data_IF_946885144676
#
_entry.id   IF_946885144676
#
_cell.length_a   1.000
_cell.length_b   1.000
_cell.length_c   1.000
_cell.angle_alpha   90.00
_cell.angle_beta   90.00
_cell.angle_gamma   90.00
#
_symmetry.space_group_name_H-M   'P 1'
#
loop_
_entity.id
_entity.type
_entity.pdbx_description
1 polymer ?
#
# COMPACT_ATOMS: atom_id res chain seq x y z
N UNK A 1 4.75 -10.63 27.31
CA UNK A 1 5.24 -9.71 26.96
C UNK A 1 6.65 -9.95 26.12
N UNK A 2 5.53 -9.82 23.87
CA UNK A 2 6.43 -9.45 22.98
C UNK A 2 6.83 -8.19 22.89
N UNK A 3 7.90 -8.09 22.75
CA UNK A 3 8.56 -6.76 22.80
C UNK A 3 7.95 -5.67 21.09
N UNK A 4 7.53 -5.18 21.06
CA UNK A 4 6.57 -4.13 20.17
C UNK A 4 7.77 -3.53 19.31
N UNK A 5 8.83 -3.39 19.89
CA UNK A 5 9.45 -2.73 18.97
C UNK A 5 11.34 -3.63 17.88
N UNK A 6 10.81 -5.09 17.97
CA UNK A 6 11.64 -5.92 16.98
C UNK A 6 10.78 -6.43 15.79
N UNK A 7 9.34 -5.59 15.87
CA UNK A 7 8.29 -6.24 14.98
C UNK A 7 8.24 -5.52 13.56
N UNK A 8 8.74 -3.92 13.71
CA UNK A 8 9.01 -3.43 12.40
C UNK A 8 10.03 -4.06 11.79
N UNK A 9 10.93 -4.15 11.57
CA UNK A 9 12.36 -4.36 10.65
C UNK A 9 11.90 -6.38 10.36
N UNK A 10 11.57 -7.35 11.33
CA UNK A 10 11.12 -8.19 10.83
C UNK A 10 9.58 -8.21 9.82
N UNK A 11 9.00 -7.40 10.31
CA UNK A 11 7.91 -7.07 9.37
C UNK A 11 7.77 -6.82 7.73
N UNK A 12 9.07 -5.95 7.76
CA UNK A 12 9.08 -4.70 6.43
C UNK A 12 10.35 -5.92 5.65
N UNK A 13 10.91 -7.09 5.95
CA UNK A 13 11.65 -8.26 5.29
C UNK A 13 10.92 -9.30 4.84
N UNK A 14 9.86 -9.55 5.84
CA UNK A 14 8.19 -10.68 5.82
C UNK A 14 7.92 -9.43 4.35
N UNK A 15 7.03 -9.17 4.49
CA UNK A 15 6.69 -7.96 3.66
C UNK A 15 7.31 -8.16 2.58
N UNK A 16 8.34 -7.51 2.24
CA UNK A 16 9.31 -7.51 1.07
C UNK A 16 9.58 -9.57 -0.04
N UNK A 17 9.34 -10.19 1.09
CA UNK A 17 9.60 -11.83 0.49
C UNK A 17 8.17 -12.10 0.14
N UNK A 18 7.07 -11.34 0.63
CA UNK A 18 5.79 -11.76 0.02
C UNK A 18 5.57 -11.04 -0.96
N UNK A 19 5.88 -9.79 -0.84
CA UNK A 19 5.43 -8.75 -2.32
C UNK A 19 6.67 -9.64 -3.51
N UNK A 20 7.35 -9.83 -3.11
CA UNK A 20 8.54 -10.54 -4.49
C UNK A 20 7.41 -11.72 -4.72
N UNK A 21 7.21 -12.54 -4.52
CA UNK A 21 6.22 -13.92 -4.67
C UNK A 21 5.30 -13.16 -5.83
N UNK A 22 4.24 -12.36 -4.54
CA UNK A 22 3.36 -11.60 -5.54
C UNK A 22 3.50 -11.15 -7.08
N UNK A 23 4.79 -10.71 -7.15
CA UNK A 23 5.14 -9.90 -8.02
C UNK A 23 5.54 -11.34 -9.10
N UNK A 24 6.08 -11.78 -9.14
CA UNK A 24 6.41 -13.08 -9.81
C UNK A 24 5.06 -13.86 -10.38
N UNK A 25 4.38 -14.08 -9.70
CA UNK A 25 2.65 -14.56 -10.10
C UNK A 25 2.06 -13.78 -10.85
N UNK A 26 2.53 -12.62 -10.51
CA UNK A 26 1.85 -11.53 -11.84
C UNK A 26 2.24 -10.87 -12.86
N UNK A 27 3.23 -11.39 -12.86
CA UNK A 27 4.31 -11.42 -14.27
C UNK A 27 3.82 -13.25 -14.91
N UNK A 28 2.67 -13.63 -14.87
CA UNK A 28 2.88 -15.11 -15.10
C UNK A 28 3.99 -16.09 -14.84
N UNK A 29 5.02 -15.91 -13.88
CA UNK A 29 5.84 -16.83 -13.61
C UNK A 29 5.32 -18.31 -12.72
N UNK A 30 5.88 -19.29 -12.50
CA UNK A 30 5.12 -20.32 -12.26
C UNK A 30 6.07 -21.07 -10.83
N UNK A 31 6.66 -20.10 -9.93
CA UNK A 31 7.61 -20.39 -9.06
C UNK A 31 7.46 -21.61 -8.18
N UNK A 32 7.89 -22.29 -7.10
CA UNK A 32 7.73 -22.88 -6.28
C UNK A 32 7.76 -22.13 -4.86
N UNK A 33 6.45 -22.61 -3.82
CA UNK A 33 6.12 -21.25 -2.90
C UNK A 33 6.34 -22.18 -1.94
N UNK A 34 7.04 -22.34 -0.95
CA UNK A 34 6.97 -22.45 0.33
C UNK A 34 6.35 -21.38 1.28
N UNK A 35 5.35 -21.66 2.31
CA UNK A 35 5.00 -20.84 2.88
C UNK A 35 3.92 -21.68 4.52
N UNK A 36 4.11 -20.49 5.45
CA UNK A 36 3.67 -20.93 6.16
C UNK A 36 1.97 -21.48 6.25
N UNK A 37 1.56 -22.53 7.35
CA UNK A 37 -0.27 -22.32 7.26
C UNK A 37 -1.22 -21.14 7.79
N UNK A 38 -0.01 -20.46 8.64
CA UNK A 38 -0.49 -19.30 8.60
C UNK A 38 -0.54 -17.93 7.39
N UNK A 39 0.53 -17.63 6.78
CA UNK A 39 0.50 -17.21 5.31
C UNK A 39 -0.91 -17.62 4.20
N UNK A 40 -1.10 -18.90 4.72
CA UNK A 40 -2.31 -19.71 3.57
C UNK A 40 -3.47 -19.03 3.63
N UNK A 41 -3.52 -18.49 4.99
CA UNK A 41 -5.11 -18.02 5.58
C UNK A 41 -5.14 -16.90 5.40
N UNK A 42 -4.31 -15.94 4.73
CA UNK A 42 -4.17 -14.78 4.93
C UNK A 42 -5.02 -14.01 3.54
N UNK A 43 -5.86 -13.11 3.55
CA UNK A 43 -6.78 -12.36 2.34
C UNK A 43 -5.82 -12.14 1.46
N UNK A 44 -6.08 -12.20 0.25
CA UNK A 44 -5.43 -11.29 -0.40
C UNK A 44 -6.02 -10.47 -1.19
N UNK A 45 -6.48 -8.99 -2.16
CA UNK A 45 -7.17 -8.71 -2.93
C UNK A 45 -6.88 -9.50 -3.89
N UNK A 46 -8.18 -9.39 -5.45
CA UNK A 46 -8.42 -10.32 -6.69
C UNK A 46 -7.24 -9.83 -7.38
N UNK A 47 -7.00 -10.71 -8.57
CA UNK A 47 -5.40 -10.21 -9.03
C UNK A 47 -5.44 -9.25 -9.76
N UNK A 48 -6.95 -8.85 -10.01
CA UNK A 48 -7.11 -7.80 -11.63
C UNK A 48 -6.70 -6.27 -10.52
N UNK A 49 -7.53 -5.97 -8.79
CA UNK A 49 -7.03 -5.09 -7.91
C UNK A 49 -5.66 -4.98 -7.77
N UNK A 50 -4.93 -5.55 -7.34
CA UNK A 50 -3.71 -5.74 -7.09
C UNK A 50 -3.54 -5.07 -8.66
N UNK A 51 -3.64 -5.50 -9.70
CA UNK A 51 -2.94 -5.60 -10.78
C UNK A 51 -3.03 -3.89 -11.44
N UNK A 52 -4.31 -3.53 -11.00
CA UNK A 52 -4.66 -1.71 -10.91
C UNK A 52 -4.14 -0.61 -10.44
N UNK A 53 -3.16 -1.16 -9.30
CA UNK A 53 -2.23 -0.37 -8.50
C UNK A 53 -1.01 -0.40 -9.12
N UNK A 54 -0.42 -1.14 -9.78
CA UNK A 54 1.15 -1.36 -10.28
C UNK A 54 0.99 -0.37 -11.52
N UNK A 55 2.26 0.67 -11.53
CA UNK A 55 2.24 1.89 -11.71
C UNK A 55 3.53 1.29 -13.05
N UNK A 56 3.40 1.66 -14.02
CA UNK A 56 4.65 1.55 -14.65
C UNK A 56 4.75 2.47 -15.83
N UNK A 57 5.47 3.22 -15.44
CA UNK A 57 5.98 4.79 -16.15
C UNK A 57 7.23 4.90 -17.33
N UNK A 58 7.07 5.22 -18.12
CA UNK A 58 7.81 5.12 -19.49
C UNK A 58 8.31 6.59 -19.92
N UNK A 59 9.97 6.56 -20.31
CA UNK A 59 9.98 7.79 -20.96
C UNK A 59 9.45 8.48 -21.88
N UNK A 60 8.54 9.54 -22.26
CA UNK A 60 7.70 9.93 -23.19
C UNK A 60 6.59 9.90 -22.68
N UNK A 61 6.28 9.17 -21.59
CA UNK A 61 4.68 9.30 -21.08
C UNK A 61 4.19 10.77 -20.46
N UNK A 62 2.86 11.26 -20.65
CA UNK A 62 2.96 11.85 -20.16
C UNK A 62 1.94 11.48 -18.79
N UNK A 63 2.06 12.68 -17.81
CA UNK A 63 1.49 11.74 -16.47
C UNK A 63 1.48 12.85 -15.36
N UNK A 64 0.12 13.35 -15.11
CA UNK A 64 -0.19 14.50 -14.24
C UNK A 64 0.53 14.08 -12.90
N UNK A 65 1.52 14.70 -12.54
CA UNK A 65 2.54 14.57 -11.15
C UNK A 65 1.85 14.21 -9.95
N UNK A 66 0.46 15.33 -9.86
CA UNK A 66 -0.39 15.21 -8.57
C UNK A 66 -1.12 13.88 -8.83
N UNK A 67 -1.62 13.98 -9.04
CA UNK A 67 -1.96 12.45 -9.33
C UNK A 67 -1.37 11.52 -9.20
N UNK A 68 -0.09 11.00 -9.69
CA UNK A 68 1.10 10.62 -9.55
C UNK A 68 1.25 9.92 -7.83
N UNK A 69 1.39 11.40 -7.61
CA UNK A 69 1.71 11.63 -6.03
C UNK A 69 0.79 11.06 -5.27
N UNK A 70 -0.23 11.11 -5.34
CA UNK A 70 -1.90 10.67 -4.49
C UNK A 70 -1.73 9.42 -5.06
N UNK A 71 -1.57 8.74 -5.85
CA UNK A 71 -1.71 7.06 -5.77
C UNK A 71 -0.48 6.46 -5.38
N UNK A 72 0.67 7.08 -5.29
CA UNK A 72 1.98 6.94 -4.30
C UNK A 72 1.56 6.56 -3.00
N UNK A 73 1.08 7.57 -2.78
CA UNK A 73 0.37 7.35 -1.29
C UNK A 73 -0.57 6.36 -0.81
N UNK A 74 -1.91 6.47 -1.73
CA UNK A 74 -2.42 5.39 -1.75
C UNK A 74 -1.78 4.14 -2.20
N UNK A 75 -0.65 3.68 -2.75
CA UNK A 75 -0.37 2.52 -2.50
C UNK A 75 0.48 2.11 -1.52
N UNK A 76 0.65 3.38 -0.20
CA UNK A 76 1.14 2.70 0.75
C UNK A 76 2.58 3.67 0.81
N UNK A 77 3.56 4.04 -0.11
CA UNK A 77 4.71 5.32 -0.32
C UNK A 77 4.22 6.01 1.04
N UNK A 78 5.58 6.48 1.24
CA UNK A 78 5.57 7.47 2.83
C UNK A 78 6.45 8.42 1.58
N UNK A 79 5.79 9.56 1.84
CA UNK A 79 6.46 11.38 1.38
C UNK A 79 7.25 11.30 2.35
N UNK A 80 8.48 11.54 1.57
CA UNK A 80 10.27 11.68 2.45
C UNK A 80 10.80 13.13 1.55
N UNK A 81 11.81 13.75 1.99
CA UNK A 81 12.56 14.25 1.82
C UNK A 81 13.48 14.27 1.01
N UNK A 82 14.14 13.15 1.27
CA UNK A 82 14.96 12.16 0.34
C UNK A 82 14.68 11.23 0.95
N UNK A 83 15.22 10.09 -0.05
CA UNK A 83 14.70 8.82 -0.22
C UNK A 83 15.77 7.92 0.22
N UNK A 84 15.67 7.59 1.44
CA UNK A 84 16.54 6.78 2.18
C UNK A 84 16.55 5.09 2.32
N UNK A 85 14.96 4.81 2.36
CA UNK A 85 14.49 3.29 2.31
C UNK A 85 13.71 2.89 1.44
N UNK A 86 13.43 1.77 1.27
CA UNK A 86 12.06 1.00 0.75
C UNK A 86 10.68 1.88 0.98
N UNK A 87 9.72 2.04 0.01
CA UNK A 87 8.53 2.11 0.13
C UNK A 87 8.61 3.68 0.62
N UNK A 88 9.06 4.41 0.14
CA UNK A 88 9.91 5.78 0.47
C UNK A 88 9.78 6.73 -1.07
N UNK A 89 9.51 8.23 -1.11
CA UNK A 89 9.32 8.56 -2.38
C UNK A 89 9.05 10.10 -2.15
N UNK A 90 10.17 11.02 -3.16
CA UNK A 90 10.25 12.50 -2.65
C UNK A 90 9.84 13.10 -4.28
N UNK A 91 9.63 14.36 -3.74
CA UNK A 91 9.13 14.73 -4.95
C UNK A 91 9.86 16.35 -4.90
N UNK A 92 10.96 16.79 -5.29
CA UNK A 92 11.36 18.19 -5.58
C UNK A 92 11.30 18.91 -7.11
N UNK A 93 10.56 19.44 -7.23
CA UNK A 93 10.16 20.15 -8.70
C UNK A 93 9.70 19.38 -9.27
N UNK A 94 10.61 19.28 -10.77
CA UNK A 94 10.30 18.25 -11.50
C UNK A 94 10.77 16.65 -11.20
N UNK A 95 11.65 16.38 -10.04
CA UNK A 95 11.92 15.08 -9.37
C UNK A 95 11.24 14.65 -8.81
N UNK A 96 10.87 13.29 -9.80
CA UNK A 96 10.39 12.06 -8.39
C UNK A 96 11.57 11.42 -7.89
N UNK A 97 11.88 10.97 -6.71
CA UNK A 97 12.96 9.76 -6.14
C UNK A 97 11.65 8.79 -6.12
N UNK A 98 11.85 7.66 -6.15
CA UNK A 98 10.68 6.61 -5.37
C UNK A 98 11.75 5.12 -5.31
N UNK A 99 11.45 4.08 -4.47
CA UNK A 99 11.98 2.99 -4.26
C UNK A 99 11.33 2.06 -3.69
N UNK A 100 10.87 1.36 -4.59
CA UNK A 100 9.94 -0.24 -4.93
C UNK A 100 10.33 -0.52 -3.46
N UNK A 101 9.30 -1.54 -2.60
CA UNK A 101 9.71 -2.86 -2.19
C UNK A 101 10.58 -3.86 -2.66
N UNK A 102 9.99 -4.02 -3.36
CA UNK A 102 10.79 -5.03 -4.61
C UNK A 102 12.21 -4.80 -5.31
N UNK A 103 12.05 -4.09 -5.56
CA UNK A 103 13.44 -3.19 -6.18
C UNK A 103 14.59 -3.30 -5.24
N UNK A 104 15.93 -3.54 -5.96
CA UNK A 104 17.43 -3.29 -5.58
C UNK A 104 17.61 -2.03 -5.11
N UNK A 105 17.48 -1.05 -6.26
CA UNK A 105 17.88 0.21 -6.15
C UNK A 105 16.41 1.14 -6.30
N UNK A 106 16.49 2.31 -5.92
CA UNK A 106 15.52 3.64 -6.23
C UNK A 106 15.84 3.93 -7.58
N UNK A 107 14.46 4.53 -7.69
CA UNK A 107 14.46 5.02 -9.22
C UNK A 107 14.33 6.58 -9.34
N UNK A 108 14.65 7.17 -9.87
CA UNK A 108 14.62 9.17 -10.50
C UNK A 108 13.77 9.16 -11.73
N UNK A 109 12.70 9.25 -11.63
CA UNK A 109 11.91 9.99 -12.47
C UNK A 109 12.37 11.76 -12.92
N UNK A 110 12.67 12.27 -13.93
CA UNK A 110 12.89 13.48 -14.14
C UNK A 110 11.93 14.00 -15.34
N UNK A 111 10.67 15.33 -14.99
CA UNK A 111 9.98 15.61 -15.59
C UNK A 111 10.07 16.81 -16.31
N UNK A 112 9.79 17.44 -17.07
CA UNK A 112 9.45 17.82 -18.20
C UNK A 112 8.16 18.74 -18.38
N UNK A 113 7.57 19.73 -17.65
CA UNK A 113 6.09 19.74 -17.66
C UNK A 113 5.77 18.67 -16.49
N UNK A 114 4.65 17.84 -17.58
CA UNK A 114 4.11 16.54 -17.28
C UNK A 114 4.31 15.00 -18.07
N UNK A 115 5.58 15.84 -18.89
CA UNK A 115 6.15 14.48 -19.59
C UNK A 115 7.49 14.28 -18.67
N UNK A 116 7.43 12.66 -19.27
CA UNK A 116 8.44 11.63 -18.31
C UNK A 116 9.63 12.01 -19.26
N UNK A 117 10.27 12.99 -19.11
CA UNK A 117 11.91 13.11 -19.79
C UNK A 117 13.24 11.82 -19.38
N UNK A 118 12.94 11.71 -18.30
CA UNK A 118 14.29 10.58 -17.92
C UNK A 118 14.08 9.68 -16.89
N UNK A 119 14.17 8.53 -17.01
CA UNK A 119 14.23 7.39 -15.94
C UNK A 119 15.66 7.17 -15.99
N UNK A 120 16.31 6.84 -14.19
CA UNK A 120 17.36 6.39 -14.17
C UNK A 120 16.91 5.48 -12.63
N UNK A 121 18.08 4.92 -12.58
CA UNK A 121 18.47 4.07 -11.32
C UNK A 121 19.01 5.25 -10.20
N UNK A 122 19.35 4.79 -9.52
CA UNK A 122 20.04 6.12 -8.75
C UNK A 122 20.20 5.34 -6.86
N UNK A 123 21.38 5.41 -6.76
CA UNK A 123 22.12 5.36 -5.51
C UNK A 123 21.41 6.06 -3.70
N UNK A 124 20.53 5.44 -3.10
CA UNK A 124 20.12 5.79 -2.45
C UNK A 124 21.27 6.37 -1.17
N UNK A 125 22.06 6.32 -0.91
CA UNK A 125 23.47 6.61 -0.03
C UNK A 125 24.36 7.95 -0.64
N UNK A 126 23.72 7.52 -1.55
CA UNK A 126 25.51 8.95 -2.51
C UNK A 126 23.81 9.79 -3.17
N UNK A 127 22.71 9.50 -3.55
CA UNK A 127 21.69 10.44 -3.81
C UNK A 127 21.65 10.72 -5.53
N UNK A 128 22.76 9.80 -5.84
CA UNK A 128 23.02 10.02 -7.26
C UNK A 128 22.62 9.21 -8.30
N UNK A 129 22.04 9.63 -9.50
CA UNK A 129 21.73 8.84 -10.59
C UNK A 129 22.96 7.74 -10.98
N UNK A 130 22.46 6.70 -11.38
CA UNK A 130 23.47 5.78 -12.02
C UNK A 130 23.11 5.04 -13.03
N UNK A 131 22.20 4.16 -13.87
CA UNK A 131 21.91 3.96 -14.52
C UNK A 131 20.67 4.04 -15.38
N UNK A 132 20.61 4.56 -16.95
CA UNK A 132 19.35 4.78 -17.23
C UNK A 132 18.53 3.74 -17.76
N UNK A 133 17.53 4.02 -17.28
CA UNK A 133 16.31 2.98 -17.67
C UNK A 133 14.99 3.62 -19.02
N UNK A 134 14.71 2.75 -19.53
CA UNK A 134 13.28 3.00 -20.17
C UNK A 134 12.05 3.10 -19.56
N UNK A 135 11.76 2.06 -18.62
CA UNK A 135 10.60 2.15 -17.74
C UNK A 135 11.24 1.44 -16.18
N UNK A 136 10.10 2.13 -15.79
CA UNK A 136 9.70 1.72 -14.09
C UNK A 136 8.71 1.28 -14.11
N UNK A 137 8.44 -0.17 -13.39
CA UNK A 137 7.63 -0.83 -12.33
C UNK A 137 7.82 -0.60 -10.80
N UNK A 138 6.29 0.37 -10.50
CA UNK A 138 6.32 0.45 -9.22
C UNK A 138 4.77 -0.27 -8.35
N UNK A 139 5.15 -1.53 -7.93
CA UNK A 139 4.23 -2.00 -7.17
C UNK A 139 4.02 -1.62 -5.93
N UNK A 140 2.53 -1.56 -4.82
CA UNK A 140 2.01 -1.38 -3.55
C UNK A 140 2.98 -1.88 -2.34
N UNK A 141 2.92 -0.73 -1.93
CA UNK A 141 3.73 -1.26 -0.43
C UNK A 141 2.70 -1.86 0.64
N UNK A 142 1.58 -1.88 0.55
CA UNK A 142 0.47 -2.73 1.05
C UNK A 142 -0.39 -4.09 0.20
N UNK A 143 -0.21 -5.16 1.20
CA UNK A 143 -1.46 -6.29 0.43
C UNK A 143 -2.21 -6.11 0.10
N UNK A 144 -3.31 -5.08 0.75
CA UNK A 144 -4.78 -4.66 0.29
C UNK A 144 -4.25 -2.95 -0.18
N UNK A 145 -4.75 -2.95 -1.07
CA UNK A 145 -5.06 -1.65 -2.23
C UNK A 145 -6.40 -1.04 -2.25
N UNK A 146 -7.48 -0.07 -2.49
CA UNK A 146 -8.61 0.00 -3.02
C UNK A 146 -8.70 1.29 -3.10
N UNK A 147 -9.36 1.53 -3.75
CA UNK A 147 -9.87 2.73 -4.60
C UNK A 147 -10.61 3.71 -3.31
N UNK A 148 -10.76 5.32 -3.23
CA UNK A 148 -11.67 5.71 -2.66
C UNK A 148 -13.32 5.16 -2.79
N UNK A 149 -14.06 5.26 -4.01
CA UNK A 149 -15.13 4.42 -4.04
C UNK A 149 -15.62 2.98 -2.88
N UNK A 150 -14.21 2.11 -3.02
CA UNK A 150 -13.94 0.87 -2.38
C UNK A 150 -14.03 1.53 -0.88
N UNK A 151 -13.37 2.33 -0.62
CA UNK A 151 -12.92 2.71 0.58
C UNK A 151 -14.67 3.03 1.33
N UNK A 152 -14.76 3.87 0.80
CA UNK A 152 -16.79 4.90 0.99
C UNK A 152 -17.59 3.54 1.14
N UNK A 153 -17.75 2.47 0.16
CA UNK A 153 -18.67 1.29 0.26
C UNK A 153 -18.30 0.36 1.31
N UNK A 154 -16.90 0.03 1.54
CA UNK A 154 -15.96 -0.59 2.54
C UNK A 154 -16.87 0.00 3.62
N UNK A 155 -16.66 1.20 4.20
CA UNK A 155 -17.18 1.58 5.58
C UNK A 155 -18.35 1.99 5.50
N UNK A 156 -19.50 1.80 4.72
CA UNK A 156 -21.05 1.73 4.98
C UNK A 156 -21.35 0.46 5.46
N UNK A 157 -20.58 -0.57 4.12
CA UNK A 157 -20.92 -2.07 4.60
C UNK A 157 -20.65 -2.66 6.06
N UNK A 158 -19.64 -2.04 6.76
CA UNK A 158 -19.08 -2.46 7.78
C UNK A 158 -20.02 -1.73 8.94
N UNK A 159 -20.10 -0.74 8.95
CA UNK A 159 -21.08 -0.36 9.88
C UNK A 159 -22.51 -0.86 9.96
N UNK A 160 -23.33 -0.66 8.65
CA UNK A 160 -24.40 -2.07 8.61
C UNK A 160 -24.17 -3.15 9.06
N UNK A 161 -23.17 -4.10 9.41
CA UNK A 161 -23.13 -5.19 9.53
C UNK A 161 -22.84 -5.00 11.36
N UNK A 162 -21.76 -3.93 11.74
CA UNK A 162 -21.84 -4.09 13.12
C UNK A 162 -23.28 -3.36 13.85
N UNK A 163 -23.65 -2.68 13.23
CA UNK A 163 -25.38 -2.26 13.72
C UNK A 163 -26.20 -3.48 14.52
N UNK A 164 -25.84 -4.59 13.59
CA UNK A 164 -26.47 -5.87 13.62
C UNK A 164 -25.83 -6.31 15.61
N UNK A 165 -25.07 -6.36 15.28
CA UNK A 165 -24.13 -6.65 16.43
C UNK A 165 -24.02 -5.75 17.70
N UNK A 166 -24.06 -4.14 17.49
CA UNK A 166 -24.59 -3.55 18.57
C UNK A 166 -25.32 -3.79 18.95
N UNK A 167 -26.82 -3.63 18.40
CA UNK A 167 -28.55 -4.14 19.01
C UNK A 167 -27.67 -5.43 19.78
N UNK A 168 -27.53 -6.28 19.37
CA UNK A 168 -27.40 -7.67 20.33
C UNK A 168 -26.69 -7.65 21.64
N UNK A 169 -25.38 -6.33 21.49
CA UNK A 169 -24.86 -6.42 22.92
C UNK A 169 -25.86 -5.51 23.79
N UNK A 170 -26.32 -4.61 23.38
CA UNK A 170 -27.50 -3.72 23.97
C UNK A 170 -28.81 -4.37 24.31
N UNK A 171 -29.05 -5.32 23.59
CA UNK A 171 -30.48 -6.24 24.27
C UNK A 171 -29.81 -7.20 25.41
N UNK A 172 -28.34 -7.79 25.15
CA UNK A 172 -27.87 -8.52 26.60
C UNK A 172 -27.50 -7.30 27.82
N UNK A 173 -27.43 -6.53 27.35
CA UNK A 173 -27.22 -5.33 28.61
C UNK A 173 -25.52 -5.45 28.75
N UNK A 174 -24.74 -5.56 27.88
CA UNK A 174 -23.49 -5.31 27.57
C UNK A 174 -23.16 -4.07 27.02
N UNK A 175 -23.33 -3.02 28.16
CA UNK A 175 -23.38 -1.50 27.50
C UNK A 175 -22.08 -0.93 27.28
N UNK A 176 -21.02 -1.40 28.23
CA UNK A 176 -19.70 -1.15 27.50
C UNK A 176 -19.49 -1.77 26.86
N UNK A 177 -19.47 -2.83 26.33
CA UNK A 177 -18.59 -3.63 24.98
C UNK A 177 -19.42 -2.79 23.93
N UNK A 178 -20.82 -2.57 23.77
CA UNK A 178 -21.35 -1.60 22.67
C UNK A 178 -20.78 -0.63 22.32
N UNK A 179 -20.48 0.29 23.63
CA UNK A 179 -19.92 1.52 23.39
C UNK A 179 -18.45 1.42 23.08
N UNK A 180 -17.75 0.56 23.23
CA UNK A 180 -16.31 0.49 22.59
C UNK A 180 -16.46 -0.17 21.65
N UNK A 181 -17.34 -0.85 20.92
CA UNK A 181 -17.57 -1.31 19.36
C UNK A 181 -17.60 -0.13 18.10
N UNK A 182 -18.44 0.80 19.17
CA UNK A 182 -19.27 1.42 18.41
C UNK A 182 -18.36 2.76 18.27
N UNK A 183 -17.45 3.09 19.10
CA UNK A 183 -16.68 4.00 18.65
C UNK A 183 -15.19 3.21 17.96
N UNK A 184 -14.51 2.24 18.08
CA UNK A 184 -13.85 1.91 17.38
C UNK A 184 -14.45 1.57 15.91
N UNK A 185 -15.30 1.15 15.53
CA UNK A 185 -15.97 1.12 14.16
C UNK A 185 -16.07 2.04 13.46
N UNK A 186 -16.78 2.95 14.65
CA UNK A 186 -16.72 4.85 14.13
C UNK A 186 -15.21 5.20 13.94
N UNK A 187 -14.35 5.13 14.61
CA UNK A 187 -13.00 5.46 13.46
C UNK A 187 -12.94 5.42 12.28
N UNK A 188 -12.82 4.09 12.48
CA UNK A 188 -12.03 3.20 11.48
C UNK A 188 -13.00 3.28 10.10
N UNK A 189 -13.98 3.69 10.23
CA UNK A 189 -14.94 4.09 8.96
C UNK A 189 -14.86 5.27 8.70
N UNK A 190 -14.08 6.04 9.40
CA UNK A 190 -13.91 7.56 9.24
C UNK A 190 -12.54 7.59 8.93
N UNK A 191 -11.57 6.66 9.25
CA UNK A 191 -10.26 6.25 8.74
C UNK A 191 -10.37 5.88 7.32
N UNK A 192 -10.86 4.96 6.87
CA UNK A 192 -11.60 4.69 5.71
C UNK A 192 -11.65 5.30 4.36
N UNK A 193 -13.18 6.34 5.33
CA UNK A 193 -13.32 7.55 3.96
C UNK A 193 -12.23 8.65 4.18
N UNK A 194 -11.68 9.12 4.93
CA UNK A 194 -10.41 10.21 4.57
C UNK A 194 -8.98 9.52 3.92
N UNK A 195 -9.19 8.11 3.74
CA UNK A 195 -8.08 7.37 2.73
C UNK A 195 -6.86 7.27 3.79
N UNK A 196 -6.95 6.78 5.12
CA UNK A 196 -6.12 6.93 6.30
C UNK A 196 -6.02 5.10 6.34
N UNK A 197 -4.92 4.82 6.50
CA UNK A 197 -3.98 3.32 6.77
C UNK A 197 -4.96 3.01 8.06
N UNK A 198 -5.77 1.90 8.20
CA UNK A 198 -6.06 1.41 9.41
C UNK A 198 -4.86 0.04 9.88
N UNK A 199 -4.52 0.19 10.89
CA UNK A 199 -3.89 -0.98 11.24
C UNK A 199 -4.14 -2.38 11.46
N UNK A 200 -5.37 -2.79 11.33
CA UNK A 200 -5.98 -4.06 10.94
C UNK A 200 -6.53 -4.17 9.54
N UNK A 201 -6.38 -3.27 8.23
CA UNK A 201 -7.12 -3.85 7.51
C UNK A 201 -7.45 -5.09 6.55
N UNK A 202 -6.40 -6.00 7.01
CA UNK A 202 -6.86 -7.65 6.60
C UNK A 202 -7.85 -7.74 7.23
N UNK A 203 -8.31 -7.26 8.30
CA UNK A 203 -9.77 -7.78 9.08
C UNK A 203 -11.15 -7.40 8.49
N UNK A 204 -10.75 -6.52 7.83
CA UNK A 204 -11.97 -6.14 6.75
C UNK A 204 -11.79 -6.05 5.69
N UNK A 205 -10.91 -7.06 5.22
CA UNK A 205 -11.17 -7.68 3.74
C UNK A 205 -11.99 -8.42 2.91
N UNK A 206 -12.88 -8.65 3.50
CA UNK A 206 -14.23 -8.96 2.83
C UNK A 206 -15.44 -7.92 3.05
N UNK A 207 -14.96 -6.82 2.92
CA UNK A 207 -16.12 -5.38 2.81
C UNK A 207 -15.63 -4.96 1.27
N UNK A 208 -13.94 -4.92 1.12
CA UNK A 208 -13.19 -4.97 -0.68
C UNK A 208 -13.70 -5.44 -1.52
#
# INVERSE_FOLDING_TARGET
DILFYSADVHSMEMNRQRFLVLERLFKGETPIIVASAEALLDKYPPKEIFAAFRLTLRTGEIVEIAELTRKLVRMGYERTELVESPGQFSLRGGILDIWSLTAEDAVRIEFWDDEIDSIRSMDAQSQRSVEKLEEASIFPMREMVYTEEQAVSAAERIEQEYRKVLKNLEQKGETENAERLREHIGEDAERLRAEKTLPALGAYADYF
#
